data_IF_951967854973
#
_entry.id   IF_951967854973
#
_cell.length_a   1.000
_cell.length_b   1.000
_cell.length_c   1.000
_cell.angle_alpha   90.00
_cell.angle_beta   90.00
_cell.angle_gamma   90.00
#
_symmetry.space_group_name_H-M   'P 1'
#
loop_
_entity.id
_entity.type
_entity.pdbx_description
1 polymer ?
#
# COMPACT_ATOMS: atom_id res chain seq x y z
N UNK A 1 0.88 0.38 -78.27
CA UNK A 1 0.38 0.03 -77.23
C UNK A 1 1.44 -0.88 -75.94
N UNK A 2 0.83 0.01 -74.78
CA UNK A 2 1.64 0.48 -73.52
C UNK A 2 2.33 -0.91 -72.94
N UNK A 3 3.78 -1.14 -72.35
CA UNK A 3 3.72 -0.51 -70.77
C UNK A 3 5.38 -0.52 -70.74
N UNK A 4 6.20 0.82 -70.02
CA UNK A 4 6.12 1.71 -68.93
C UNK A 4 6.80 0.32 -67.97
N UNK A 5 7.78 0.23 -67.63
CA UNK A 5 9.01 1.75 -67.00
C UNK A 5 10.23 1.48 -66.50
N UNK A 6 11.15 1.85 -66.77
CA UNK A 6 12.38 1.73 -66.20
C UNK A 6 12.71 2.44 -64.52
N UNK A 7 13.77 1.17 -63.87
CA UNK A 7 14.77 2.14 -63.32
C UNK A 7 14.29 1.57 -61.54
N UNK A 8 15.60 0.92 -60.96
CA UNK A 8 16.18 1.03 -59.75
C UNK A 8 15.84 1.40 -58.17
N UNK A 9 15.93 0.26 -57.56
CA UNK A 9 17.00 0.44 -56.27
C UNK A 9 16.84 1.09 -55.18
N UNK A 10 16.03 1.30 -54.52
CA UNK A 10 17.13 1.22 -52.83
C UNK A 10 17.73 3.30 -52.18
N UNK A 11 17.02 3.61 -51.69
CA UNK A 11 17.41 4.01 -50.09
C UNK A 11 16.42 3.90 -49.31
N UNK A 12 16.64 3.76 -47.60
CA UNK A 12 16.04 3.54 -46.74
C UNK A 12 15.83 5.01 -46.23
N UNK A 13 15.15 5.45 -45.14
CA UNK A 13 14.28 6.11 -44.38
C UNK A 13 13.27 5.91 -43.23
N UNK A 14 13.52 5.35 -42.06
CA UNK A 14 12.98 5.90 -40.96
C UNK A 14 11.93 6.69 -40.60
N UNK A 15 10.58 5.69 -40.24
CA UNK A 15 10.34 6.03 -38.84
C UNK A 15 10.06 5.10 -38.26
N UNK A 16 10.36 4.66 -37.37
CA UNK A 16 9.90 3.05 -36.42
C UNK A 16 9.23 4.35 -35.60
N UNK A 17 8.21 4.82 -35.28
CA UNK A 17 7.46 5.00 -34.43
C UNK A 17 7.31 3.89 -33.25
N UNK A 18 8.65 4.06 -32.34
CA UNK A 18 8.67 3.25 -31.21
C UNK A 18 7.44 3.75 -30.38
N UNK A 19 6.39 3.46 -30.33
CA UNK A 19 5.62 3.50 -28.96
C UNK A 19 6.65 3.25 -28.04
N UNK A 20 7.32 4.13 -27.85
CA UNK A 20 7.46 4.23 -26.20
C UNK A 20 5.68 4.40 -25.51
N UNK A 21 6.20 3.17 -25.08
CA UNK A 21 4.78 2.88 -23.84
C UNK A 21 5.62 2.63 -22.51
N UNK A 22 5.66 3.81 -22.38
CA UNK A 22 6.24 4.52 -21.09
C UNK A 22 5.12 3.79 -20.12
N UNK A 23 5.43 2.68 -19.95
CA UNK A 23 5.09 1.93 -18.65
C UNK A 23 4.99 3.16 -17.38
N UNK A 24 3.49 3.49 -17.41
CA UNK A 24 3.53 4.20 -16.25
C UNK A 24 3.24 3.82 -14.67
N UNK A 25 5.24 3.12 -14.70
CA UNK A 25 5.21 2.55 -13.52
C UNK A 25 4.62 3.65 -12.45
N UNK A 26 3.65 2.90 -11.71
CA UNK A 26 2.78 3.72 -10.59
C UNK A 26 4.28 4.58 -10.33
N UNK A 27 4.01 5.67 -8.86
CA UNK A 27 4.98 6.19 -8.54
C UNK A 27 5.14 6.46 -7.50
N UNK A 28 4.50 4.89 -6.57
CA UNK A 28 4.93 3.89 -5.78
C UNK A 28 4.42 2.88 -5.84
N UNK A 29 4.75 1.77 -5.66
CA UNK A 29 4.40 0.20 -5.32
C UNK A 29 4.92 0.04 -3.75
N UNK A 30 3.82 -0.38 -3.61
CA UNK A 30 3.64 -0.82 -2.38
C UNK A 30 3.60 -2.65 -1.92
N UNK A 31 4.63 -3.17 -1.19
CA UNK A 31 5.20 -4.66 -1.58
C UNK A 31 4.26 -4.92 -0.10
N UNK A 32 3.31 -5.59 0.55
CA UNK A 32 2.78 -6.22 1.19
C UNK A 32 2.83 -7.08 1.69
N UNK A 33 3.15 -7.86 2.83
CA UNK A 33 3.22 -9.19 3.34
C UNK A 33 2.06 -9.11 4.81
N UNK A 34 1.09 -10.20 4.64
CA UNK A 34 0.49 -10.33 5.83
C UNK A 34 0.51 -12.10 6.27
N UNK A 35 1.12 -11.57 7.96
CA UNK A 35 1.35 -13.06 8.66
C UNK A 35 -0.01 -14.01 8.57
N UNK A 36 0.46 -15.46 7.84
CA UNK A 36 -0.84 -16.16 7.91
C UNK A 36 -1.76 -16.67 9.07
N UNK A 37 -1.32 -16.11 10.15
CA UNK A 37 -1.58 -16.76 11.65
C UNK A 37 -2.80 -15.84 12.16
N UNK A 38 -3.56 -15.29 11.11
CA UNK A 38 -4.91 -14.55 11.79
C UNK A 38 -5.62 -15.37 12.80
N UNK A 39 -5.89 -16.31 12.05
CA UNK A 39 -7.02 -17.47 12.75
C UNK A 39 -6.62 -18.21 14.24
N UNK A 40 -5.04 -17.68 14.22
CA UNK A 40 -4.62 -18.06 16.15
C UNK A 40 -5.01 -16.68 16.57
N UNK A 41 -4.95 -15.61 16.22
CA UNK A 41 -5.30 -14.46 16.69
C UNK A 41 -6.93 -14.77 16.70
N UNK A 42 -7.91 -15.06 16.16
CA UNK A 42 -9.55 -15.39 16.26
C UNK A 42 -9.35 -16.61 17.48
N UNK A 43 -8.71 -17.46 17.54
CA UNK A 43 -8.60 -18.58 18.64
C UNK A 43 -8.32 -17.78 19.85
N UNK A 44 -7.81 -17.11 20.24
CA UNK A 44 -7.13 -16.62 21.77
C UNK A 44 -7.87 -15.58 21.93
N UNK A 45 -9.36 -15.21 21.63
CA UNK A 45 -10.17 -14.41 22.28
C UNK A 45 -9.90 -13.80 23.18
N UNK A 46 -8.65 -12.79 22.47
CA UNK A 46 -8.02 -11.77 23.65
C UNK A 46 -8.84 -10.78 23.70
N UNK A 47 -8.75 -10.08 25.23
CA UNK A 47 -9.79 -9.57 25.87
C UNK A 47 -9.32 -8.05 25.34
N UNK A 48 -10.61 -6.91 24.79
CA UNK A 48 -10.72 -6.15 24.08
C UNK A 48 -10.16 -6.16 22.49
N UNK A 49 -10.02 -6.92 22.04
CA UNK A 49 -10.17 -7.19 20.31
C UNK A 49 -11.63 -7.66 20.25
N UNK A 50 -12.06 -6.84 19.40
CA UNK A 50 -13.56 -7.05 18.72
C UNK A 50 -13.52 -7.87 17.37
N UNK A 51 -14.15 -9.05 17.24
CA UNK A 51 -14.06 -9.64 16.16
C UNK A 51 -14.68 -9.05 14.34
N UNK A 52 -15.53 -7.99 15.04
CA UNK A 52 -16.17 -7.13 14.19
C UNK A 52 -14.94 -6.63 12.67
N UNK A 53 -15.66 -7.27 11.56
CA UNK A 53 -14.71 -6.33 10.38
C UNK A 53 -14.88 -4.87 10.72
N UNK A 54 -14.00 -4.02 10.15
CA UNK A 54 -14.04 -2.95 10.30
C UNK A 54 -14.04 -2.60 8.73
N UNK A 55 -14.87 -1.89 8.14
CA UNK A 55 -15.55 -1.47 7.35
C UNK A 55 -14.05 -0.39 6.61
N UNK A 56 -13.58 -0.85 4.96
CA UNK A 56 -12.61 0.28 4.55
C UNK A 56 -12.32 1.79 5.31
N UNK A 57 -13.88 2.30 5.32
CA UNK A 57 -13.40 4.03 5.47
C UNK A 57 -13.41 4.13 6.63
N UNK A 58 -13.62 3.11 7.71
CA UNK A 58 -13.13 3.17 9.51
C UNK A 58 -12.25 3.35 9.95
N UNK A 59 -10.93 2.49 8.83
CA UNK A 59 -9.59 2.43 8.96
C UNK A 59 -9.17 3.62 8.88
N UNK A 60 -8.04 3.45 10.51
CA UNK A 60 -7.51 4.52 10.50
C UNK A 60 -5.64 4.68 10.07
N UNK A 61 -5.35 5.86 9.87
CA UNK A 61 -4.25 5.78 9.18
C UNK A 61 -3.20 6.32 10.54
N UNK A 62 -2.79 5.60 11.28
CA UNK A 62 -1.85 6.34 12.20
C UNK A 62 -0.07 6.54 11.87
N UNK A 63 0.33 7.64 12.44
CA UNK A 63 1.68 8.00 12.10
C UNK A 63 2.30 7.59 13.73
N UNK A 64 2.80 6.61 13.59
CA UNK A 64 3.81 6.27 14.75
C UNK A 64 5.29 7.06 14.28
N UNK A 65 5.91 7.72 15.46
CA UNK A 65 7.40 6.87 15.09
C UNK A 65 7.21 5.36 15.45
N UNK A 66 7.64 4.73 14.30
CA UNK A 66 7.49 3.49 14.46
C UNK A 66 7.31 2.39 15.87
N UNK A 67 6.39 2.00 15.61
CA UNK A 67 6.44 1.30 16.94
C UNK A 67 7.51 0.25 17.05
N UNK A 68 8.24 -0.21 17.74
CA UNK A 68 9.59 -1.15 17.91
C UNK A 68 9.37 -2.35 17.50
N UNK A 69 9.75 -2.51 16.59
CA UNK A 69 9.86 -3.97 15.82
C UNK A 69 9.90 -4.99 17.20
N UNK A 70 8.69 -5.61 17.66
CA UNK A 70 8.46 -6.48 18.25
C UNK A 70 9.14 -8.32 17.74
N UNK A 71 9.90 -8.77 18.18
CA UNK A 71 9.74 -10.47 17.52
C UNK A 71 8.98 -11.18 18.10
N UNK A 72 7.80 -10.64 18.96
CA UNK A 72 6.59 -11.28 19.16
C UNK A 72 5.16 -10.44 18.89
N UNK A 73 4.39 -10.94 17.53
CA UNK A 73 3.55 -9.75 17.14
C UNK A 73 2.46 -9.02 17.90
N UNK A 74 2.67 -9.52 19.33
CA UNK A 74 1.68 -9.32 20.54
C UNK A 74 2.57 -8.01 21.52
N UNK A 75 1.94 -6.56 21.41
CA UNK A 75 1.88 -6.12 22.49
C UNK A 75 0.43 -5.95 23.22
N UNK A 76 0.54 -5.60 24.81
CA UNK A 76 -1.15 -5.52 25.51
C UNK A 76 -1.89 -4.50 24.84
N UNK A 77 -1.64 -3.89 23.67
CA UNK A 77 -2.55 -2.94 23.18
C UNK A 77 -2.63 -3.39 21.58
N UNK A 78 -1.79 -4.18 20.70
CA UNK A 78 -1.41 -4.04 19.63
C UNK A 78 -1.24 -5.47 18.61
N UNK A 79 -1.92 -5.69 17.62
CA UNK A 79 -1.77 -6.40 17.11
C UNK A 79 -1.03 -6.77 15.64
N UNK A 80 -0.11 -7.12 15.72
CA UNK A 80 0.38 -6.80 13.86
C UNK A 80 0.42 -7.88 13.19
N UNK A 81 -0.77 -7.25 12.22
CA UNK A 81 -1.36 -8.84 10.87
C UNK A 81 -0.68 -8.74 9.62
N UNK A 82 0.38 -7.72 9.70
CA UNK A 82 1.35 -7.57 8.36
C UNK A 82 2.09 -6.20 8.54
N UNK A 83 3.00 -6.31 7.15
CA UNK A 83 3.56 -5.40 7.35
C UNK A 83 3.67 -4.86 5.48
N UNK A 84 4.55 -3.66 4.88
CA UNK A 84 4.74 -3.07 4.03
C UNK A 84 5.86 -2.11 3.90
N UNK A 85 6.51 -2.24 2.13
CA UNK A 85 7.39 -1.19 2.32
C UNK A 85 7.13 -0.97 0.59
N UNK A 86 7.59 -0.03 0.20
CA UNK A 86 7.77 1.31 -1.04
C UNK A 86 9.13 2.41 -1.21
N UNK A 87 8.83 2.35 -2.40
CA UNK A 87 9.50 3.39 -3.14
C UNK A 87 9.35 4.61 -3.75
N UNK A 88 8.81 5.83 -3.56
CA UNK A 88 8.18 6.91 -4.03
C UNK A 88 9.30 7.41 -5.23
N UNK A 89 8.91 7.20 -6.30
CA UNK A 89 9.67 7.67 -7.15
C UNK A 89 9.19 9.22 -8.32
N UNK A 90 8.04 9.54 -7.55
CA UNK A 90 7.61 10.62 -8.19
C UNK A 90 6.39 11.42 -7.61
N UNK A 91 5.49 12.02 -8.30
CA UNK A 91 4.43 12.73 -7.41
C UNK A 91 3.16 11.36 -7.18
N UNK A 92 2.71 11.37 -6.40
CA UNK A 92 2.21 10.32 -5.53
C UNK A 92 0.38 10.74 -5.25
N UNK A 93 -0.70 10.21 -5.80
CA UNK A 93 -1.62 10.01 -5.23
C UNK A 93 -2.02 9.44 -3.71
N UNK A 94 -1.93 10.25 -3.05
CA UNK A 94 -1.94 9.97 -1.61
C UNK A 94 -3.38 9.63 -1.00
N UNK A 95 -4.46 10.40 -1.95
CA UNK A 95 -5.98 9.65 -1.56
C UNK A 95 -5.88 8.09 -1.87
N UNK A 96 -5.74 7.97 -3.15
CA UNK A 96 -5.46 6.56 -3.84
C UNK A 96 -4.62 5.44 -3.00
N UNK A 97 -3.60 5.53 -2.77
CA UNK A 97 -3.00 4.68 -1.63
C UNK A 97 -3.52 4.40 -0.81
N UNK A 98 -4.51 5.57 0.21
CA UNK A 98 -4.91 5.50 1.29
C UNK A 98 -6.10 4.44 0.95
N UNK A 99 -7.24 4.76 -0.12
CA UNK A 99 -7.95 3.62 -0.32
C UNK A 99 -7.55 2.14 -0.77
N UNK A 100 -6.38 2.42 -1.17
CA UNK A 100 -5.91 0.45 -1.66
C UNK A 100 -5.18 0.16 -0.48
N UNK A 101 -4.83 0.97 1.06
CA UNK A 101 -4.36 0.53 2.10
C UNK A 101 -5.48 -0.24 3.01
N UNK A 102 -6.65 0.95 3.23
CA UNK A 102 -7.99 0.78 3.82
C UNK A 102 -8.25 -0.85 3.70
N UNK A 103 -8.60 -0.51 2.03
CA UNK A 103 -9.09 -2.00 1.72
C UNK A 103 -8.51 -3.32 2.06
N UNK A 104 -7.07 -3.17 1.88
CA UNK A 104 -6.13 -4.72 2.25
C UNK A 104 -6.21 -4.39 3.53
N UNK A 105 -5.83 -3.83 4.14
CA UNK A 105 -6.80 -3.58 6.25
C UNK A 105 -7.65 -4.42 6.49
N UNK A 106 -8.67 -3.83 5.83
CA UNK A 106 -10.05 -4.50 5.98
C UNK A 106 -10.32 -6.12 5.79
N UNK A 107 -9.70 -6.39 4.63
CA UNK A 107 -9.64 -7.44 4.03
C UNK A 107 -8.90 -9.30 4.57
N UNK A 108 -8.14 -7.92 5.90
CA UNK A 108 -6.78 -8.60 6.66
C UNK A 108 -7.02 -8.48 7.86
N UNK A 109 -8.37 -8.14 8.18
CA UNK A 109 -9.33 -7.99 9.94
C UNK A 109 -8.46 -6.69 10.35
N UNK A 110 -7.43 -5.59 10.16
CA UNK A 110 -6.87 -5.05 10.83
C UNK A 110 -7.64 -3.53 11.14
N UNK A 111 -7.90 -2.79 11.94
CA UNK A 111 -8.70 -1.55 11.94
C UNK A 111 -7.22 -0.40 11.75
N UNK A 112 -6.50 -0.35 11.62
CA UNK A 112 -5.49 0.58 12.17
C UNK A 112 -4.21 0.21 10.68
N UNK A 113 -3.51 1.32 10.12
CA UNK A 113 -2.50 1.35 9.19
C UNK A 113 -1.67 2.14 10.00
N UNK A 114 -0.50 1.68 10.57
CA UNK A 114 0.45 2.59 10.97
C UNK A 114 1.83 2.83 9.74
N UNK A 115 2.37 3.69 9.93
CA UNK A 115 2.59 4.31 8.74
C UNK A 115 3.51 5.55 9.01
N UNK A 116 4.96 4.83 8.01
CA UNK A 116 6.28 6.01 8.41
C UNK A 116 6.58 6.43 7.32
N UNK A 117 6.99 7.56 7.02
CA UNK A 117 7.13 8.24 5.44
C UNK A 117 8.87 9.10 5.87
N UNK A 118 9.96 8.15 5.17
CA UNK A 118 11.36 8.94 5.76
C UNK A 118 12.16 8.78 3.87
N UNK A 119 12.23 10.31 3.79
CA UNK A 119 12.64 10.72 2.62
C UNK A 119 11.38 9.81 1.51
N UNK A 120 12.10 9.24 0.18
CA UNK A 120 11.19 8.48 -0.62
C UNK A 120 11.34 7.09 -0.34
N UNK A 121 10.87 6.68 1.12
CA UNK A 121 10.98 5.07 1.28
C UNK A 121 9.18 5.26 2.21
N UNK A 122 8.74 4.37 2.26
CA UNK A 122 7.35 4.31 2.70
C UNK A 122 7.13 2.61 3.47
N UNK A 123 7.22 2.74 4.62
CA UNK A 123 6.84 1.92 5.61
C UNK A 123 5.30 2.02 6.44
N UNK A 124 5.14 0.31 6.21
CA UNK A 124 3.58 0.20 6.85
C UNK A 124 3.59 -0.78 7.60
N UNK A 125 3.12 -1.02 8.96
CA UNK A 125 1.85 -1.78 9.56
C UNK A 125 0.99 -2.30 9.48
N UNK A 126 0.17 -3.14 9.39
CA UNK A 126 -0.99 -3.39 9.44
C UNK A 126 -1.79 -4.27 10.91
N UNK A 127 -2.22 -2.97 11.75
CA UNK A 127 -2.54 -3.59 13.08
C UNK A 127 -3.81 -4.16 13.23
N UNK A 128 -4.08 -4.21 14.67
CA UNK A 128 -5.45 -4.69 15.40
C UNK A 128 -4.83 -4.09 16.19
N UNK A 129 -5.54 -2.93 17.27
CA UNK A 129 -5.42 -2.19 18.03
C UNK A 129 -6.61 -2.33 19.23
N UNK A 130 -6.74 -2.68 20.01
CA UNK A 130 -7.90 -2.27 20.91
C UNK A 130 -9.00 -1.13 20.53
N UNK A 131 -10.46 -1.20 21.12
CA UNK A 131 -10.92 -0.24 20.96
C UNK A 131 -10.71 1.31 21.54
N UNK A 132 -10.28 1.14 23.00
CA UNK A 132 -10.18 2.48 23.71
C UNK A 132 -8.95 3.13 22.41
N UNK A 133 -7.89 2.39 22.30
CA UNK A 133 -6.40 3.36 21.19
C UNK A 133 -7.17 3.43 20.07
N UNK A 134 -7.79 2.78 19.08
CA UNK A 134 -9.01 3.13 17.88
C UNK A 134 -9.44 3.93 18.30
N UNK A 135 -10.09 4.20 19.43
CA UNK A 135 -11.21 5.42 19.11
C UNK A 135 -10.11 6.76 19.88
N UNK A 136 -9.20 6.67 20.77
CA UNK A 136 -8.00 7.48 20.96
C UNK A 136 -7.45 8.10 19.57
N UNK A 137 -7.56 7.18 18.45
CA UNK A 137 -6.80 7.38 16.83
C UNK A 137 -7.71 8.36 16.01
N UNK A 138 -8.71 8.18 16.63
CA UNK A 138 -9.96 8.17 15.37
C UNK A 138 -9.72 9.37 14.49
N UNK A 139 -9.21 10.31 14.85
CA UNK A 139 -9.53 11.39 14.02
C UNK A 139 -7.98 11.70 12.59
N UNK A 140 -7.31 10.35 12.98
CA UNK A 140 -6.52 10.46 11.58
C UNK A 140 -6.97 9.71 10.65
N UNK A 141 -7.98 10.43 9.66
CA UNK A 141 -8.40 9.86 8.16
C UNK A 141 -7.59 9.15 7.08
N UNK A 142 -6.18 10.06 7.08
CA UNK A 142 -6.05 10.11 5.32
C UNK A 142 -4.05 10.33 5.85
N UNK A 143 -3.65 9.55 5.32
CA UNK A 143 -1.78 9.40 5.02
C UNK A 143 -1.66 11.24 4.82
N UNK A 144 -0.50 11.47 5.75
CA UNK A 144 0.12 12.81 5.76
C UNK A 144 1.22 12.92 5.15
N UNK A 145 1.76 13.06 3.79
CA UNK A 145 3.65 12.92 4.06
C UNK A 145 3.88 14.02 4.86
N UNK A 146 5.52 13.62 4.92
CA UNK A 146 6.06 14.53 6.26
C UNK A 146 6.23 15.75 5.37
N UNK A 147 5.47 17.42 5.88
CA UNK A 147 5.75 18.57 4.91
C UNK A 147 7.57 18.40 5.34
#
# INVERSE_FOLDING_TARGET
>A
MMRVLTFCCLFSLVFSSGCFAQDKTSPIAIDCTFYGNTDYAKKLRFPGFSDTKVSPENIIFWRPDFLPRNDRPHYPNYWELGRGFGHITGVVDWREIGHRLRTLASAHGANVVAYKISGKEIRIQFLRVTDDIFKAASGQRNIQPSR
#
